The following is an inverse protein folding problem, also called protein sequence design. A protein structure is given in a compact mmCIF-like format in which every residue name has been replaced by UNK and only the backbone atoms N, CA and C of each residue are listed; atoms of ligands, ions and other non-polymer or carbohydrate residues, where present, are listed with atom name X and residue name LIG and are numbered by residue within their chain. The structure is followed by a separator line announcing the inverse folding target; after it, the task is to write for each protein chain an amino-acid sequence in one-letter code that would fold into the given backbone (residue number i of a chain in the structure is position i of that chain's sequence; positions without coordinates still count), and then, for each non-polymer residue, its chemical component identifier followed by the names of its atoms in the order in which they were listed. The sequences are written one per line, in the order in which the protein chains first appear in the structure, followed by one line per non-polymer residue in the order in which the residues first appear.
data_IF_179827139514
#
_entry.id   IF_179827139514
#
_cell.length_a   1.000
_cell.length_b   1.000
_cell.length_c   1.000
_cell.angle_alpha   90.00
_cell.angle_beta   90.00
_cell.angle_gamma   90.00
#
_symmetry.space_group_name_H-M   'P 1'
#
loop_
_entity.id
_entity.type
_entity.pdbx_description
1 polymer ?
#
# COMPACT_ATOMS: atom_id res chain seq x y z
N UNK A 1 -19.12 20.52 -1.71
CA UNK A 1 -18.17 20.00 -0.76
C UNK A 1 -17.21 19.01 -1.08
N UNK A 2 -15.88 19.56 -1.07
CA UNK A 2 -15.13 18.52 -1.00
C UNK A 2 -14.36 17.41 -0.44
N UNK A 3 -14.88 16.07 -0.02
CA UNK A 3 -14.84 15.12 0.94
C UNK A 3 -13.63 14.75 1.54
N UNK A 4 -12.56 15.38 0.34
CA UNK A 4 -10.91 15.07 1.06
C UNK A 4 -10.35 16.21 1.44
N UNK A 5 -10.26 17.16 2.20
CA UNK A 5 -9.71 18.25 2.99
C UNK A 5 -9.46 17.66 4.17
N UNK A 6 -9.21 16.42 4.78
CA UNK A 6 -8.51 16.53 6.12
C UNK A 6 -6.87 16.32 5.54
N UNK A 7 -6.10 17.11 6.37
CA UNK A 7 -4.94 17.48 5.74
C UNK A 7 -3.64 16.16 5.89
N UNK A 8 -3.72 15.38 4.82
CA UNK A 8 -2.88 14.43 4.51
C UNK A 8 -1.82 15.29 4.74
N UNK A 9 -0.60 14.41 6.21
CA UNK A 9 0.82 14.63 6.42
C UNK A 9 1.76 13.56 6.06
N UNK A 10 2.92 14.49 5.51
CA UNK A 10 4.28 13.64 5.45
C UNK A 10 4.40 12.92 6.75
N UNK A 11 5.42 11.90 6.85
CA UNK A 11 5.83 11.61 8.09
C UNK A 11 7.56 10.89 7.67
N UNK A 12 8.69 11.11 8.58
CA UNK A 12 9.73 10.24 8.18
C UNK A 12 10.27 10.82 6.78
N UNK A 13 10.26 11.30 6.22
CA UNK A 13 10.93 11.73 4.83
C UNK A 13 12.45 12.72 5.56
N UNK A 14 13.15 12.01 4.71
CA UNK A 14 14.67 12.68 5.01
C UNK A 14 14.50 13.96 4.30
N UNK A 15 15.88 15.01 4.84
CA UNK A 15 16.22 16.25 4.52
C UNK A 15 16.50 16.55 2.90
N UNK A 16 16.70 15.35 2.15
CA UNK A 16 17.24 14.91 0.72
C UNK A 16 15.83 14.75 0.22
N UNK A 17 14.62 14.62 0.52
CA UNK A 17 12.92 14.44 -0.20
C UNK A 17 12.69 16.02 0.07
N UNK A 18 13.01 16.25 1.67
CA UNK A 18 11.98 17.68 1.78
C UNK A 18 12.58 18.97 1.49
N UNK A 19 13.48 18.59 0.52
CA UNK A 19 14.53 20.12 0.08
C UNK A 19 13.19 20.07 -1.23
N UNK A 20 12.65 19.21 -2.12
CA UNK A 20 12.07 19.40 -2.92
C UNK A 20 10.44 19.83 -2.61
N UNK A 21 10.56 20.02 -1.41
CA UNK A 21 8.55 20.60 -0.93
C UNK A 21 8.20 21.86 -1.37
N UNK A 22 8.86 22.44 -1.52
CA UNK A 22 8.28 24.30 -2.10
C UNK A 22 7.79 23.93 -3.89
N UNK A 23 8.94 23.25 -3.86
CA UNK A 23 8.83 22.68 -5.65
C UNK A 23 7.99 21.61 -5.79
N UNK A 24 7.49 21.21 -5.19
CA UNK A 24 6.75 19.97 -5.52
C UNK A 24 4.92 20.72 -4.70
N UNK A 25 5.30 21.91 -3.91
CA UNK A 25 4.00 22.21 -3.34
C UNK A 25 3.26 23.31 -4.46
N UNK A 26 4.46 24.24 -5.25
CA UNK A 26 4.28 25.13 -6.38
C UNK A 26 3.55 24.59 -7.66
N UNK A 27 3.98 22.97 -8.08
CA UNK A 27 3.83 22.37 -9.18
C UNK A 27 2.21 22.08 -9.14
N UNK A 28 1.88 21.41 -7.74
CA UNK A 28 1.17 20.51 -7.64
C UNK A 28 -0.45 21.39 -7.58
N UNK A 29 0.42 22.73 -6.95
CA UNK A 29 -0.26 24.54 -7.42
C UNK A 29 -1.14 24.46 -8.33
N UNK A 30 0.43 24.78 -9.28
CA UNK A 30 -0.20 24.81 -10.60
C UNK A 30 -1.14 24.32 -11.71
N UNK A 31 -1.04 22.97 -11.37
CA UNK A 31 -1.81 21.70 -11.69
C UNK A 31 -2.97 21.65 -11.04
N UNK A 32 -3.73 22.34 -10.10
CA UNK A 32 -4.66 22.70 -9.36
C UNK A 32 -4.56 21.25 -8.71
N UNK A 33 -3.62 20.59 -7.58
CA UNK A 33 -4.01 19.18 -7.18
C UNK A 33 -3.35 19.36 -5.66
N UNK A 34 -3.47 20.72 -4.78
CA UNK A 34 -2.49 21.21 -4.05
C UNK A 34 -2.16 19.89 -2.78
N UNK A 35 -3.97 19.13 -2.92
CA UNK A 35 -3.55 18.20 -2.36
C UNK A 35 -3.24 16.77 -2.12
N UNK A 36 -2.57 16.74 -3.63
CA UNK A 36 -1.60 15.46 -3.68
C UNK A 36 -0.08 15.76 -3.10
N UNK A 37 0.49 16.67 -2.77
CA UNK A 37 1.59 17.36 -2.08
C UNK A 37 2.55 16.02 -1.18
N UNK A 38 1.62 15.52 -0.46
CA UNK A 38 2.10 14.67 0.40
C UNK A 38 2.96 13.10 0.18
N UNK A 39 1.45 13.00 -1.40
CA UNK A 39 1.80 11.88 -2.10
C UNK A 39 2.69 11.64 -2.63
N UNK A 40 3.52 13.31 -3.60
CA UNK A 40 4.42 13.59 -4.15
C UNK A 40 5.77 12.92 -3.90
N UNK A 41 5.86 13.67 -2.52
CA UNK A 41 6.79 13.68 -1.47
C UNK A 41 7.19 12.23 -1.41
N UNK A 42 5.80 11.42 -1.28
CA UNK A 42 5.80 9.78 -0.56
C UNK A 42 6.61 9.14 -1.55
N UNK A 43 6.56 9.98 -2.85
CA UNK A 43 7.07 8.75 -4.38
C UNK A 43 7.98 9.24 -4.59
N UNK A 44 8.56 10.50 -4.42
CA UNK A 44 10.07 10.94 -4.40
C UNK A 44 11.00 10.10 -3.62
N UNK A 45 10.11 9.77 -2.42
CA UNK A 45 11.25 9.09 -1.80
C UNK A 45 11.14 8.01 -2.09
N UNK A 46 9.85 6.89 -2.49
CA UNK A 46 10.52 5.96 -2.81
C UNK A 46 10.96 5.49 -4.35
N UNK A 47 10.83 6.77 -5.45
CA UNK A 47 11.36 6.23 -6.64
C UNK A 47 12.83 6.39 -6.88
N UNK A 48 13.55 7.46 -5.83
CA UNK A 48 15.08 8.11 -6.11
C UNK A 48 15.48 8.34 -4.67
N UNK A 49 14.25 8.19 -3.85
CA UNK A 49 15.01 8.98 -2.28
C UNK A 49 15.54 10.77 -2.45
N UNK A 50 15.10 10.97 -3.42
CA UNK A 50 15.32 13.09 -4.14
C UNK A 50 16.48 12.62 -4.31
N UNK A 51 16.98 11.73 -4.60
CA UNK A 51 18.71 11.90 -4.90
C UNK A 51 18.79 12.55 -6.46
N UNK A 52 18.90 13.76 -6.66
CA UNK A 52 19.09 14.27 -7.58
C UNK A 52 20.57 14.19 -8.15
N UNK A 53 20.96 13.86 -7.51
CA UNK A 53 22.61 14.00 -8.24
C UNK A 53 23.03 12.58 -8.99
N UNK A 54 22.42 11.37 -8.12
CA UNK A 54 22.19 10.01 -9.10
C UNK A 54 21.43 9.42 -9.69
N UNK A 55 19.97 10.21 -9.73
CA UNK A 55 18.87 10.37 -10.38
C UNK A 55 18.00 11.11 -10.55
N UNK A 56 18.68 12.17 -11.54
CA UNK A 56 18.11 13.48 -12.00
C UNK A 56 16.50 13.50 -11.85
N UNK A 57 16.36 12.57 -12.76
CA UNK A 57 14.73 11.81 -12.65
C UNK A 57 14.07 11.50 -11.02
N UNK A 58 14.19 12.30 -10.66
CA UNK A 58 13.57 12.18 -9.05
C UNK A 58 11.92 11.43 -8.76
N UNK A 59 11.34 11.37 -9.69
CA UNK A 59 10.34 10.62 -9.55
C UNK A 59 9.68 9.80 -10.75
N UNK A 60 10.72 9.49 -11.03
CA UNK A 60 11.02 8.30 -12.43
C UNK A 60 10.02 8.22 -13.28
N UNK A 61 9.38 9.51 -13.53
CA UNK A 61 8.45 9.93 -14.12
C UNK A 61 8.47 9.78 -16.18
N UNK A 62 9.96 9.77 -16.66
CA UNK A 62 10.32 9.47 -17.80
C UNK A 62 9.22 8.27 -18.36
N UNK A 63 9.03 7.30 -18.28
CA UNK A 63 8.33 5.96 -18.48
C UNK A 63 6.91 6.38 -18.85
N UNK A 64 6.28 7.28 -17.36
CA UNK A 64 5.23 7.88 -17.80
C UNK A 64 4.63 8.54 -19.06
N UNK A 65 5.98 9.25 -19.79
CA UNK A 65 5.72 9.20 -21.01
C UNK A 65 5.70 8.63 -22.09
N UNK A 66 6.15 7.50 -22.12
CA UNK A 66 6.35 6.06 -22.95
C UNK A 66 8.07 6.39 -23.46
N UNK A 67 8.84 7.45 -22.32
CA UNK A 67 10.45 7.96 -22.82
C UNK A 67 11.07 6.39 -21.80
N UNK A 68 12.16 6.28 -22.52
CA UNK A 68 13.49 5.38 -21.93
C UNK A 68 13.52 5.83 -20.27
N UNK A 69 13.51 5.03 -19.58
CA UNK A 69 13.82 5.46 -18.34
C UNK A 69 14.83 6.30 -17.93
N UNK A 70 15.15 6.95 -16.81
CA UNK A 70 16.10 8.34 -16.51
C UNK A 70 16.00 9.03 -18.28
N UNK A 71 15.29 9.13 -19.21
CA UNK A 71 15.39 10.49 -20.32
C UNK A 71 15.47 11.79 -19.41
N UNK A 72 14.28 11.85 -18.81
CA UNK A 72 14.42 13.58 -17.78
C UNK A 72 15.86 13.62 -17.02
N UNK A 73 16.16 14.79 -17.32
CA UNK A 73 17.70 15.04 -16.84
C UNK A 73 17.58 16.47 -15.73
N UNK A 74 16.20 16.76 -15.99
CA UNK A 74 15.49 18.08 -14.89
C UNK A 74 15.03 17.31 -13.79
N UNK A 75 15.37 17.50 -12.26
CA UNK A 75 14.06 17.26 -11.21
C UNK A 75 12.88 18.09 -11.41
N UNK A 76 12.88 19.46 -11.99
CA UNK A 76 11.79 20.48 -11.94
C UNK A 76 10.53 19.99 -13.23
N UNK A 77 11.54 19.38 -13.85
CA UNK A 77 10.62 18.67 -15.24
C UNK A 77 10.26 17.34 -14.34
N UNK A 78 11.00 16.35 -13.90
CA UNK A 78 10.51 15.15 -13.32
C UNK A 78 8.96 15.36 -11.89
N UNK A 79 9.28 16.51 -11.48
CA UNK A 79 8.29 17.15 -10.77
C UNK A 79 7.10 16.99 -11.74
N UNK A 80 6.50 18.42 -13.04
CA UNK A 80 6.32 18.24 -13.45
C UNK A 80 5.26 16.69 -13.99
N UNK A 81 5.81 16.06 -14.89
CA UNK A 81 5.41 14.84 -15.29
C UNK A 81 5.18 13.93 -14.23
N UNK A 82 5.45 13.93 -13.07
CA UNK A 82 5.44 13.05 -11.62
C UNK A 82 4.13 13.12 -11.26
N UNK A 83 3.43 14.67 -11.05
CA UNK A 83 2.42 15.63 -10.29
C UNK A 83 1.31 15.08 -12.20
N UNK A 84 1.96 15.43 -13.12
CA UNK A 84 1.05 15.03 -14.24
C UNK A 84 0.37 14.07 -14.53
N UNK A 85 1.14 12.66 -13.82
CA UNK A 85 0.86 11.31 -14.02
C UNK A 85 -0.06 11.30 -13.12
N UNK A 86 0.16 11.76 -12.16
CA UNK A 86 -0.64 10.70 -10.46
C UNK A 86 -1.81 11.93 -10.25
N UNK A 87 -1.70 12.95 -10.88
CA UNK A 87 -2.88 13.73 -11.31
C UNK A 87 -3.94 12.96 -11.81
N UNK A 88 -3.57 12.28 -13.55
CA UNK A 88 -4.10 11.50 -14.02
C UNK A 88 -5.01 10.18 -14.01
N UNK A 89 -4.07 9.58 -12.84
CA UNK A 89 -4.12 8.87 -11.57
C UNK A 89 -5.54 8.83 -11.07
N UNK A 90 -5.38 10.18 -10.30
CA UNK A 90 -6.64 10.81 -9.91
C UNK A 90 -7.87 10.76 -10.45
N UNK A 91 -7.87 11.84 -11.66
CA UNK A 91 -8.98 11.91 -12.18
C UNK A 91 -9.60 10.46 -12.36
N UNK A 92 -9.26 9.64 -13.15
CA UNK A 92 -9.41 7.93 -13.43
C UNK A 92 -9.99 7.66 -12.33
N UNK A 93 -9.69 7.63 -10.84
CA UNK A 93 -10.38 7.26 -9.56
C UNK A 93 -11.71 8.17 -9.36
N UNK A 94 -11.85 9.14 -9.69
CA UNK A 94 -12.89 9.76 -9.23
C UNK A 94 -13.88 9.53 -10.32
N UNK A 95 -13.27 9.53 -11.84
CA UNK A 95 -14.31 8.64 -12.91
C UNK A 95 -15.10 7.54 -12.60
N UNK A 96 -14.48 6.19 -11.61
CA UNK A 96 -14.78 4.73 -11.69
C UNK A 96 -15.10 4.84 -10.13
N UNK A 97 -15.23 5.90 -9.54
CA UNK A 97 -15.74 6.09 -7.90
C UNK A 97 -15.00 5.37 -7.05
N UNK A 98 -13.45 5.43 -7.24
CA UNK A 98 -12.78 4.65 -6.29
C UNK A 98 -12.11 5.99 -5.53
N UNK A 99 -12.38 5.81 -4.42
CA UNK A 99 -11.71 7.03 -3.10
C UNK A 99 -10.64 6.23 -2.30
N UNK A 100 -10.57 5.16 -2.66
CA UNK A 100 -8.83 4.65 -2.20
C UNK A 100 -7.45 5.34 -2.44
N UNK A 101 -6.73 5.92 -1.71
CA UNK A 101 -5.50 6.31 -2.10
C UNK A 101 -4.94 5.58 -2.52
N UNK A 102 -4.86 4.61 -1.84
CA UNK A 102 -3.97 3.66 -1.61
C UNK A 102 -3.61 2.97 -3.00
N UNK A 103 -5.01 3.07 -3.88
CA UNK A 103 -5.27 2.42 -5.03
C UNK A 103 -4.47 3.17 -6.21
N UNK A 104 -4.93 4.59 -5.95
CA UNK A 104 -4.36 5.87 -6.52
C UNK A 104 -2.92 5.91 -6.23
N UNK A 105 -2.38 5.46 -5.44
CA UNK A 105 -0.91 5.75 -5.54
C UNK A 105 -0.03 4.16 -5.94
N UNK A 106 -0.25 2.93 -5.59
CA UNK A 106 -0.34 2.19 -6.54
C UNK A 106 -0.31 2.16 -7.95
N UNK A 107 -1.17 2.83 -8.61
CA UNK A 107 -1.50 3.10 -9.95
C UNK A 107 -0.64 4.18 -10.39
N UNK A 108 0.59 4.42 -9.59
CA UNK A 108 1.63 5.37 -10.29
C UNK A 108 2.41 4.30 -10.99
N UNK A 109 2.70 3.31 -9.82
CA UNK A 109 3.73 1.93 -10.09
C UNK A 109 3.01 0.85 -11.23
N UNK A 110 2.27 0.94 -11.10
CA UNK A 110 1.16 -0.27 -12.15
C UNK A 110 0.79 0.44 -13.14
N UNK A 111 0.80 1.74 -13.24
CA UNK A 111 -0.12 2.60 -14.74
C UNK A 111 -1.24 2.55 -14.11
N UNK A 112 -1.94 3.70 -14.39
CA UNK A 112 -3.39 4.23 -14.78
C UNK A 112 -4.52 2.88 -14.89
N UNK A 113 -4.00 2.26 -15.65
CA UNK A 113 -5.16 0.42 -15.86
C UNK A 113 -5.96 0.04 -15.33
N UNK A 114 -4.99 -0.02 -14.16
CA UNK A 114 -4.94 -0.67 -12.45
C UNK A 114 -6.62 0.07 -11.75
N UNK A 115 -6.35 1.48 -12.21
CA UNK A 115 -7.69 2.08 -11.70
C UNK A 115 -9.03 1.12 -12.49
N UNK A 116 -8.81 1.06 -13.54
CA UNK A 116 -10.09 0.86 -14.67
C UNK A 116 -10.44 -0.65 -14.23
N UNK A 117 -9.06 -1.58 -13.96
CA UNK A 117 -9.33 -2.36 -13.53
C UNK A 117 -9.76 -3.21 -12.22
N UNK A 118 -9.98 -2.36 -11.42
CA UNK A 118 -10.18 -2.63 -9.78
C UNK A 118 -12.13 -2.30 -9.98
N UNK A 119 -12.19 -1.33 -10.82
CA UNK A 119 -13.79 -0.62 -10.91
C UNK A 119 -14.12 -1.86 -11.62
N UNK A 120 -13.18 -2.42 -13.07
CA UNK A 120 -14.17 -3.56 -13.87
C UNK A 120 -14.50 -4.93 -13.24
N UNK A 121 -13.87 -4.94 -11.97
CA UNK A 121 -13.66 -6.26 -11.30
C UNK A 121 -14.72 -6.11 -9.74
N UNK A 122 -14.76 -5.07 -9.78
CA UNK A 122 -15.66 -5.13 -8.27
C UNK A 122 -14.59 -4.96 -7.06
N UNK A 123 -13.24 -4.64 -7.16
CA UNK A 123 -12.47 -4.89 -6.58
C UNK A 123 -12.43 -3.59 -5.50
N UNK A 124 -11.23 -3.86 -4.65
CA UNK A 124 -10.65 -2.62 -3.78
C UNK A 124 -8.90 -2.61 -3.69
N UNK A 125 -8.73 -1.86 -3.94
CA UNK A 125 -7.01 -2.54 -2.91
C UNK A 125 -6.80 -2.30 -2.17
N UNK A 126 -5.68 -4.03 -2.06
CA UNK A 126 -5.19 -4.67 -1.11
C UNK A 126 -4.13 -5.17 -1.60
N UNK A 127 -2.75 -5.45 -0.32
CA UNK A 127 -1.63 -5.98 -1.17
C UNK A 127 -2.24 -7.00 -1.81
N UNK A 128 -3.00 -8.17 -1.33
CA UNK A 128 -3.51 -9.46 -1.71
C UNK A 128 -4.36 -8.95 -3.42
N UNK A 129 -4.93 -8.00 -3.49
CA UNK A 129 -4.99 -7.68 -4.89
C UNK A 129 -4.09 -7.21 -5.79
N UNK A 130 -3.13 -6.32 -5.28
CA UNK A 130 -2.17 -6.02 -6.13
C UNK A 130 -1.01 -6.82 -6.51
N UNK A 131 -0.88 -7.97 -5.84
CA UNK A 131 -0.26 -9.29 -6.04
C UNK A 131 -0.69 -10.07 -7.20
N UNK A 132 -2.05 -10.16 -7.29
CA UNK A 132 -2.79 -10.76 -7.79
C UNK A 132 -2.92 -10.05 -9.67
N UNK A 133 -3.02 -8.71 -9.09
CA UNK A 133 -2.55 -7.76 -10.83
C UNK A 133 -1.45 -7.68 -11.38
N UNK A 134 -0.32 -7.86 -10.49
CA UNK A 134 1.11 -8.35 -10.63
C UNK A 134 1.24 -9.55 -11.46
N UNK A 135 0.87 -10.18 -10.92
CA UNK A 135 0.97 -11.93 -11.74
C UNK A 135 0.24 -12.11 -12.67
N UNK A 136 -1.04 -11.48 -12.69
CA UNK A 136 -2.03 -11.82 -13.79
C UNK A 136 -1.99 -10.97 -14.88
N UNK A 137 -1.62 -9.43 -14.97
CA UNK A 137 -1.81 -8.52 -15.62
C UNK A 137 -0.40 -7.89 -16.04
N UNK A 138 0.36 -7.48 -14.94
CA UNK A 138 1.33 -6.57 -15.22
C UNK A 138 2.07 -7.14 -15.91
N UNK A 139 2.79 -8.41 -15.40
CA UNK A 139 3.77 -9.51 -15.56
C UNK A 139 3.75 -10.32 -16.98
N UNK A 140 2.38 -10.95 -17.20
CA UNK A 140 2.17 -11.42 -18.41
C UNK A 140 2.46 -9.87 -19.81
N UNK A 141 1.69 -8.84 -19.37
CA UNK A 141 1.34 -7.86 -19.93
C UNK A 141 3.47 -7.24 -20.78
N UNK A 142 4.07 -7.64 -20.34
CA UNK A 142 5.73 -7.32 -20.20
C UNK A 142 6.33 -8.65 -20.49
N UNK A 143 5.78 -9.68 -20.67
CA UNK A 143 6.49 -10.88 -20.99
C UNK A 143 6.97 -11.69 -20.37
N UNK A 144 6.18 -12.10 -18.85
CA UNK A 144 6.81 -12.65 -18.48
C UNK A 144 5.15 -13.65 -17.65
N UNK A 145 5.28 -14.43 -18.37
CA UNK A 145 4.03 -15.31 -18.40
C UNK A 145 3.85 -16.55 -17.66
N UNK A 146 4.98 -16.75 -17.39
CA UNK A 146 5.20 -18.52 -16.07
C UNK A 146 5.05 -17.81 -14.55
N UNK A 147 5.09 -16.35 -14.47
CA UNK A 147 5.23 -16.38 -12.92
C UNK A 147 6.12 -15.93 -12.47
N UNK A 148 7.48 -16.10 -12.96
CA UNK A 148 9.03 -15.99 -12.67
C UNK A 148 9.25 -14.79 -11.79
N UNK A 149 9.28 -15.74 -10.70
CA UNK A 149 9.79 -14.20 -9.51
C UNK A 149 11.78 -13.84 -9.16
N UNK A 150 11.61 -12.64 -8.50
CA UNK A 150 12.72 -12.13 -8.46
C UNK A 150 13.19 -11.81 -6.82
N UNK A 151 14.15 -12.47 -6.08
CA UNK A 151 14.56 -11.84 -4.98
C UNK A 151 14.40 -10.40 -5.13
N UNK A 152 13.48 -10.16 -3.88
CA UNK A 152 13.46 -8.60 -3.37
C UNK A 152 13.47 -8.39 -1.88
N UNK A 153 14.09 -8.04 -1.39
CA UNK A 153 14.42 -7.70 0.35
C UNK A 153 13.81 -6.95 1.03
N UNK A 154 13.31 -6.09 0.67
CA UNK A 154 12.30 -5.17 0.80
C UNK A 154 11.48 -5.87 2.62
N UNK A 155 11.79 -5.12 3.34
CA UNK A 155 11.36 -5.95 4.41
C UNK A 155 9.94 -5.96 4.68
N UNK A 156 8.63 -5.32 4.07
CA UNK A 156 7.51 -5.74 3.48
C UNK A 156 7.26 -6.77 2.99
N UNK A 157 8.55 -7.07 1.81
CA UNK A 157 7.95 -8.05 1.00
C UNK A 157 8.64 -9.15 1.60
N UNK A 158 9.83 -9.17 2.19
CA UNK A 158 9.65 -10.56 3.30
C UNK A 158 8.85 -10.76 4.00
N UNK A 159 8.21 -10.06 4.93
CA UNK A 159 7.04 -10.55 5.98
C UNK A 159 5.76 -11.06 4.80
N UNK A 160 5.69 -10.49 4.05
CA UNK A 160 4.40 -10.72 3.12
C UNK A 160 4.64 -12.11 3.03
N UNK A 161 5.56 -12.54 2.39
CA UNK A 161 5.93 -13.52 1.41
C UNK A 161 7.21 -14.31 1.44
N UNK A 162 8.42 -14.22 1.95
CA UNK A 162 9.01 -14.55 2.11
C UNK A 162 10.43 -13.59 1.35
N UNK A 163 10.30 -12.36 0.68
CA UNK A 163 10.68 -11.46 0.44
C UNK A 163 11.27 -11.80 -1.64
N UNK A 164 9.55 -11.86 -2.27
CA UNK A 164 9.85 -11.56 -3.50
C UNK A 164 8.87 -10.63 -4.74
N UNK A 165 9.29 -10.35 -5.16
CA UNK A 165 8.23 -10.03 -6.74
C UNK A 165 8.18 -10.47 -8.27
N UNK A 166 7.48 -10.15 -8.65
CA UNK A 166 7.42 -11.05 -9.74
C UNK A 166 8.05 -10.23 -10.93
N UNK A 167 9.01 -11.19 -11.93
CA UNK A 167 9.63 -10.29 -12.53
C UNK A 167 8.84 -9.37 -14.12
N UNK A 168 9.33 -8.43 -14.10
CA UNK A 168 8.31 -7.82 -15.04
C UNK A 168 6.91 -7.52 -14.34
N UNK A 169 6.44 -7.76 -13.16
CA UNK A 169 5.12 -7.51 -12.34
C UNK A 169 5.22 -6.39 -11.91
N UNK A 170 5.91 -4.94 -12.27
CA UNK A 170 6.01 -3.80 -11.26
C UNK A 170 6.36 -3.99 -9.64
N UNK A 171 5.84 -3.33 -8.90
CA UNK A 171 6.20 -3.65 -7.53
C UNK A 171 5.13 -3.28 -6.59
N UNK A 172 4.51 -4.76 -6.62
CA UNK A 172 2.59 -4.57 -5.99
C UNK A 172 2.98 -4.22 -4.39
N UNK A 173 4.18 -3.77 -3.69
CA UNK A 173 4.36 -3.40 -2.41
C UNK A 173 4.46 -1.73 -2.43
N UNK A 174 4.18 -1.38 -3.50
CA UNK A 174 4.19 0.25 -3.95
C UNK A 174 3.56 1.14 -2.45
N UNK A 175 2.14 0.86 -2.80
CA UNK A 175 1.00 1.96 -1.74
C UNK A 175 2.03 1.20 -0.28
N UNK A 176 2.20 0.31 -0.13
CA UNK A 176 2.58 0.18 1.64
C UNK A 176 3.52 0.71 1.83
N UNK A 177 5.07 0.93 0.75
CA UNK A 177 6.29 1.45 0.80
C UNK A 177 5.99 2.95 0.99
N UNK A 178 5.15 3.74 0.54
CA UNK A 178 4.78 4.83 0.46
C UNK A 178 4.36 5.43 1.44
N UNK A 179 3.21 4.39 2.21
CA UNK A 179 2.73 4.78 3.29
C UNK A 179 3.54 4.66 4.61
N UNK A 180 4.81 4.42 4.87
CA UNK A 180 5.62 4.69 5.53
C UNK A 180 6.30 5.89 5.83
N UNK A 181 6.05 6.93 4.31
CA UNK A 181 6.25 8.35 4.55
C UNK A 181 4.87 9.37 4.44
N UNK A 182 3.36 8.97 4.29
CA UNK A 182 3.03 9.33 3.83
C UNK A 182 1.53 8.57 4.99
N UNK A 183 0.75 9.60 5.68
CA UNK A 183 -0.02 9.39 6.59
C UNK A 183 -1.98 9.61 5.47
N UNK A 184 -2.23 8.10 5.18
CA UNK A 184 -3.43 7.99 3.91
C UNK A 184 -4.74 8.19 5.16
N UNK A 185 -4.69 8.02 6.33
CA UNK A 185 -5.87 8.25 7.09
C UNK A 185 -6.33 9.69 7.03
N UNK A 186 -5.71 10.65 6.79
CA UNK A 186 -5.85 11.83 6.64
C UNK A 186 -7.53 12.08 5.60
N UNK A 187 -8.11 11.11 5.74
CA UNK A 187 -9.00 11.35 4.47
C UNK A 187 -9.96 10.09 4.64
N UNK A 188 -10.64 9.93 6.23
CA UNK A 188 -11.68 9.35 6.59
C UNK A 188 -12.25 8.68 7.77
N UNK A 189 -12.52 9.20 8.70
CA UNK A 189 -13.78 9.05 9.82
C UNK A 189 -12.95 8.40 10.88
N UNK A 190 -12.77 9.33 11.87
CA UNK A 190 -12.35 8.72 13.34
C UNK A 190 -13.21 7.84 13.86
N UNK A 191 -13.70 6.94 12.80
CA UNK A 191 -14.39 6.09 13.38
C UNK A 191 -13.87 4.83 13.83
N UNK A 192 -12.69 4.04 12.93
CA UNK A 192 -12.02 3.09 12.94
C UNK A 192 -10.80 2.79 14.49
N UNK A 193 -10.96 2.02 15.14
CA UNK A 193 -10.16 1.62 16.07
C UNK A 193 -8.58 1.75 16.06
N UNK A 194 -8.29 2.39 17.19
CA UNK A 194 -6.64 2.75 16.82
C UNK A 194 -5.94 0.77 16.35
N UNK A 195 -5.39 1.47 14.90
CA UNK A 195 -4.82 0.12 14.61
C UNK A 195 -3.13 0.00 15.12
N UNK A 196 -3.04 -0.91 15.81
CA UNK A 196 -1.78 -1.07 16.08
C UNK A 196 -0.46 -1.34 14.99
N UNK A 197 0.71 -0.63 15.20
CA UNK A 197 1.33 -0.47 14.09
C UNK A 197 2.17 -1.51 14.46
N UNK A 198 2.68 -1.76 13.97
CA UNK A 198 3.82 -2.98 14.11
C UNK A 198 3.44 -4.69 13.36
N UNK A 199 4.63 -5.92 14.24
CA UNK A 199 3.80 -7.45 13.80
C UNK A 199 3.24 -7.26 15.34
N UNK A 200 2.78 -8.35 14.92
CA UNK A 200 1.96 -9.05 16.21
C UNK A 200 1.73 -10.02 15.99
N UNK A 201 1.62 -11.18 17.63
CA UNK A 201 1.59 -12.49 17.80
C UNK A 201 0.31 -12.72 18.57
N UNK A 202 -0.60 -13.55 17.91
CA UNK A 202 -1.93 -13.74 18.89
C UNK A 202 -1.64 -15.35 19.35
N UNK A 203 -2.15 -15.45 19.90
CA UNK A 203 -2.26 -16.84 21.29
C UNK A 203 -3.62 -17.41 21.55
N UNK A 204 -3.72 -18.18 21.61
CA UNK A 204 -5.35 -18.41 21.86
C UNK A 204 -5.28 -18.37 22.81
N UNK A 205 -6.50 -17.78 23.73
CA UNK A 205 -7.16 -17.61 25.08
C UNK A 205 -7.48 -19.12 26.00
N UNK A 206 -7.96 -20.00 25.33
CA UNK A 206 -8.45 -21.21 25.31
C UNK A 206 -7.39 -22.27 25.32
N UNK A 207 -7.76 -23.54 26.71
CA UNK A 207 -6.59 -24.56 26.62
C UNK A 207 -6.70 -25.49 25.39
N UNK A 208 -5.56 -26.14 25.55
CA UNK A 208 -5.33 -27.05 24.23
C UNK A 208 -6.58 -27.86 24.33
N UNK A 209 -7.14 -28.07 22.71
CA UNK A 209 -7.94 -28.61 22.53
C UNK A 209 -9.23 -28.22 22.05
N UNK A 210 -9.37 -27.12 22.33
CA UNK A 210 -10.57 -25.60 22.24
C UNK A 210 -10.58 -25.11 20.89
N UNK A 211 -11.21 -25.46 20.28
CA UNK A 211 -11.38 -25.04 19.07
C UNK A 211 -11.96 -23.59 18.68
N UNK A 212 -11.46 -22.64 17.87
CA UNK A 212 -11.51 -22.01 17.46
C UNK A 212 -11.61 -21.95 16.10
N UNK A 213 -12.80 -20.86 15.60
CA UNK A 213 -13.28 -20.96 14.33
C UNK A 213 -12.27 -20.49 13.36
N UNK A 214 -12.24 -20.75 12.13
CA UNK A 214 -11.86 -20.11 10.86
C UNK A 214 -12.58 -19.31 9.90
N UNK A 215 -12.75 -18.59 9.36
CA UNK A 215 -13.56 -17.37 8.74
C UNK A 215 -12.24 -17.22 6.94
N UNK A 216 -13.09 -17.47 6.16
CA UNK A 216 -13.16 -17.26 4.82
C UNK A 216 -12.18 -15.91 4.16
N UNK A 217 -12.83 -14.79 5.18
CA UNK A 217 -12.34 -13.83 4.76
C UNK A 217 -12.10 -12.46 6.32
N UNK A 218 -11.58 -11.33 6.15
CA UNK A 218 -11.78 -10.66 7.15
C UNK A 218 -13.18 -10.32 7.11
N UNK A 219 -14.32 -10.25 6.53
CA UNK A 219 -15.41 -9.12 6.11
C UNK A 219 -15.85 -9.25 7.53
N UNK A 220 -16.66 -8.83 8.63
CA UNK A 220 -17.56 -8.82 9.52
C UNK A 220 -19.04 -10.14 9.24
N UNK A 221 -19.44 -10.04 7.94
CA UNK A 221 -20.01 -11.38 7.97
C UNK A 221 -19.44 -12.13 7.59
N UNK A 222 -18.47 -12.53 7.34
CA UNK A 222 -17.79 -13.81 6.21
C UNK A 222 -18.08 -15.41 7.37
N UNK A 223 -18.02 -16.40 6.24
CA UNK A 223 -18.61 -17.47 6.80
C UNK A 223 -17.36 -18.28 7.55
N UNK A 224 -17.58 -18.95 8.18
CA UNK A 224 -16.70 -20.04 8.89
C UNK A 224 -16.36 -21.05 7.82
N UNK A 225 -15.12 -21.41 7.68
CA UNK A 225 -14.61 -22.54 7.04
C UNK A 225 -14.87 -23.82 7.00
N UNK A 226 -15.46 -24.10 8.05
CA UNK A 226 -15.24 -25.76 8.83
C UNK A 226 -13.96 -26.56 9.23
N UNK A 227 -13.12 -25.19 9.17
CA UNK A 227 -11.68 -25.87 10.07
C UNK A 227 -11.79 -24.87 11.14
N UNK A 228 -10.80 -25.62 12.39
CA UNK A 228 -10.50 -24.47 13.65
C UNK A 228 -9.40 -24.78 14.09
N UNK A 229 -8.90 -23.91 14.53
CA UNK A 229 -7.52 -23.73 15.71
C UNK A 229 -7.66 -24.30 16.81
N UNK A 230 -7.06 -25.31 17.51
CA UNK A 230 -7.57 -26.00 19.16
C UNK A 230 -6.25 -25.98 19.87
N UNK A 231 -4.86 -24.98 18.56
CA UNK A 231 -3.94 -25.10 20.22
C UNK A 231 -3.28 -23.38 20.85
N UNK A 232 -2.65 -24.03 21.53
CA UNK A 232 -2.14 -22.50 22.32
C UNK A 232 -0.71 -22.27 21.54
N UNK A 233 -0.63 -23.07 20.32
CA UNK A 233 0.74 -22.41 19.46
C UNK A 233 0.63 -21.06 19.10
N UNK A 234 1.60 -20.23 19.18
CA UNK A 234 1.38 -18.66 19.15
C UNK A 234 1.55 -18.76 17.10
N UNK A 235 0.56 -17.40 16.60
CA UNK A 235 0.54 -17.38 15.32
C UNK A 235 0.86 -15.69 15.15
N UNK A 236 1.68 -15.74 13.96
CA UNK A 236 1.88 -14.33 13.43
C UNK A 236 0.70 -13.47 12.78
N UNK A 237 0.48 -12.72 13.48
CA UNK A 237 -0.66 -11.81 12.58
C UNK A 237 -0.25 -11.08 11.34
N UNK A 238 -0.64 -11.33 10.02
CA UNK A 238 -0.40 -11.00 8.54
C UNK A 238 -0.93 -9.95 8.00
N UNK A 239 -2.09 -9.67 8.37
CA UNK A 239 -2.88 -9.02 7.86
C UNK A 239 -4.15 -8.59 9.51
N UNK A 240 -5.10 -7.86 9.31
CA UNK A 240 -6.13 -7.49 9.91
C UNK A 240 -6.95 -6.67 9.82
N UNK A 241 -8.54 -6.89 10.40
CA UNK A 241 -9.28 -5.92 9.67
C UNK A 241 -10.14 -5.56 11.23
N UNK A 242 -10.31 -4.15 10.93
CA UNK A 242 -10.49 -3.43 12.42
C UNK A 242 -11.97 -2.51 12.26
N UNK A 243 -12.47 -3.32 13.09
CA UNK A 243 -14.34 -3.05 13.11
C UNK A 243 -14.83 -2.36 14.88
N UNK A 244 -14.00 -3.00 15.83
CA UNK A 244 -14.15 -2.22 16.94
C UNK A 244 -14.80 -3.35 17.76
N UNK A 245 -14.92 -2.88 19.32
CA UNK A 245 -14.87 -3.95 20.29
C UNK A 245 -14.50 -5.31 19.89
N UNK A 246 -15.38 -6.49 20.04
CA UNK A 246 -15.10 -7.83 19.75
C UNK A 246 -15.34 -8.38 17.88
N UNK A 247 -15.39 -7.23 17.15
CA UNK A 247 -15.45 -7.96 15.95
C UNK A 247 -14.26 -7.61 15.27
N UNK A 248 -13.42 -7.28 15.78
CA UNK A 248 -11.83 -7.69 14.97
C UNK A 248 -11.77 -8.41 14.18
N UNK A 249 -10.77 -8.62 12.98
CA UNK A 249 -10.47 -9.86 12.53
C UNK A 249 -8.81 -10.00 12.56
N UNK A 250 -8.36 -11.15 12.67
CA UNK A 250 -6.95 -11.33 11.99
C UNK A 250 -6.70 -12.39 11.19
N UNK A 251 -5.78 -12.04 10.41
CA UNK A 251 -5.23 -13.09 9.56
C UNK A 251 -4.06 -13.87 10.19
N UNK A 252 -3.91 -14.96 10.26
CA UNK A 252 -2.62 -15.57 10.78
C UNK A 252 -2.11 -16.40 10.07
N UNK A 253 -2.09 -16.10 8.81
CA UNK A 253 -1.23 -16.62 7.24
C UNK A 253 -2.44 -17.59 6.52
N UNK A 254 -2.48 -17.91 5.15
CA UNK A 254 -2.69 -18.46 4.19
C UNK A 254 -4.78 -18.36 4.21
N UNK A 255 -4.84 -16.68 4.14
CA UNK A 255 -6.21 -16.55 4.73
C UNK A 255 -6.85 -17.11 5.84
N UNK A 256 -6.34 -17.71 6.75
CA UNK A 256 -6.76 -18.12 7.77
C UNK A 256 -7.72 -16.88 8.81
N UNK A 257 -8.69 -16.38 8.44
CA UNK A 257 -9.45 -15.23 9.43
C UNK A 257 -9.95 -16.09 10.83
N UNK A 258 -9.57 -15.48 11.67
CA UNK A 258 -9.86 -15.14 12.88
C UNK A 258 -10.76 -13.92 13.84
N UNK A 259 -11.71 -13.97 14.75
CA UNK A 259 -11.97 -13.51 15.46
C UNK A 259 -10.77 -12.93 16.33
N UNK A 260 -10.42 -11.47 16.61
CA UNK A 260 -9.07 -11.23 17.66
C UNK A 260 -10.13 -11.69 19.01
N UNK A 261 -10.98 -11.12 19.31
CA UNK A 261 -11.90 -11.40 20.73
C UNK A 261 -11.15 -12.89 21.61
N UNK A 262 -10.83 -14.14 20.76
CA UNK A 262 -10.07 -15.19 20.83
C UNK A 262 -9.21 -15.36 21.45
N UNK A 263 -8.10 -13.96 20.96
CA UNK A 263 -6.58 -14.61 21.30
C UNK A 263 -5.89 -12.99 21.92
N UNK A 264 -5.06 -13.59 22.58
CA UNK A 264 -3.82 -12.55 23.64
C UNK A 264 -3.43 -12.22 22.74
N UNK A 265 -3.50 -10.96 22.21
CA UNK A 265 -2.43 -10.61 21.37
C UNK A 265 -1.41 -9.55 21.84
N UNK A 266 -0.16 -9.71 21.38
CA UNK A 266 1.30 -8.78 22.01
C UNK A 266 1.39 -8.59 20.57
N UNK A 267 1.55 -6.88 20.19
CA UNK A 267 2.21 -6.14 19.57
C UNK A 267 3.76 -5.86 19.68
N UNK A 268 4.45 -5.97 18.83
CA UNK A 268 5.78 -5.49 18.63
C UNK A 268 5.97 -4.21 17.91
N UNK A 269 6.19 -2.42 18.37
CA UNK A 269 6.62 -1.81 17.64
C UNK A 269 8.04 -1.92 17.46
N UNK A 270 8.31 -0.94 16.64
CA UNK A 270 9.64 -0.76 16.03
C UNK A 270 10.07 0.53 16.88
N UNK A 271 11.06 0.16 17.80
CA UNK A 271 11.61 0.89 18.54
C UNK A 271 12.47 1.74 17.60
N UNK A 272 12.16 2.70 16.71
CA UNK A 272 12.62 3.73 16.13
C UNK A 272 12.44 5.35 16.62
N UNK A 273 11.55 5.85 17.60
CA UNK A 273 11.49 6.95 18.12
C UNK A 273 11.96 7.58 19.60
N UNK A 274 12.68 7.96 20.07
CA UNK A 274 12.57 8.95 20.70
C UNK A 274 13.39 10.27 20.35
#
# INVERSE_FOLDING_TARGET
MSILAASVKTKNLPQQVLRWQSMVESECSAQGVSELVPYVLGIIMVESGGNSETTPDIMQSSESQGWSMNTIKNPKDSIYYGVKHLKGAFDDAKKNGITDLSAIVQSYNFGRAYLRWLASNNKQHSLPVADLYSKTVVAPSLGNTTGAMVKYSQPIAVAYNGGYRYKNGGNFFYSEIVKQYVDFDGAGNNNKPIQPKGVGIATSKYPEGAGINLYISGDKDAHATGRIIDTKTPYLIIDAAWYGGNENRLCLGWQAWVKQEHFDVQWFYDCAYY
#
